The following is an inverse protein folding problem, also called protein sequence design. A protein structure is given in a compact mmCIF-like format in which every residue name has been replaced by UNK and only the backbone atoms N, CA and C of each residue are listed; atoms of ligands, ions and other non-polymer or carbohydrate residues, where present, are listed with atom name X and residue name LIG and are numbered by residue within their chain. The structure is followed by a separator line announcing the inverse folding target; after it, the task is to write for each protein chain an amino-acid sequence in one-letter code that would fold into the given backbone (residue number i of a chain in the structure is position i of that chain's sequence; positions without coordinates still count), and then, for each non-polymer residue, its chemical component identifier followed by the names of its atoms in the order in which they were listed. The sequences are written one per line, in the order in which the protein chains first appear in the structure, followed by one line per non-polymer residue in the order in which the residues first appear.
data_IF_190837446675
#
_entry.id   IF_190837446675
#
_cell.length_a   1.000
_cell.length_b   1.000
_cell.length_c   1.000
_cell.angle_alpha   90.00
_cell.angle_beta   90.00
_cell.angle_gamma   90.00
#
_symmetry.space_group_name_H-M   'P 1'
#
loop_
_entity.id
_entity.type
_entity.pdbx_description
1 polymer ?
#
# COMPACT_ATOMS: atom_id res chain seq x y z
N UNK A 1 17.67 8.67 -18.16
CA UNK A 1 17.70 8.32 -17.63
C UNK A 1 16.66 8.16 -16.71
N UNK A 2 15.81 9.85 -16.48
CA UNK A 2 14.70 9.81 -15.62
C UNK A 2 12.93 9.02 -16.30
N UNK A 3 13.54 9.10 -17.73
CA UNK A 3 12.08 8.53 -18.51
C UNK A 3 12.06 7.33 -18.31
N UNK A 4 13.54 6.38 -18.22
CA UNK A 4 13.45 5.19 -17.72
C UNK A 4 13.18 4.59 -16.41
N UNK A 5 13.15 5.41 -15.43
CA UNK A 5 13.41 5.51 -14.23
C UNK A 5 11.63 5.72 -13.71
N UNK A 6 11.18 6.59 -14.59
CA UNK A 6 9.65 6.75 -14.22
C UNK A 6 8.83 5.51 -15.05
N UNK A 7 8.84 5.05 -16.52
CA UNK A 7 8.72 3.76 -16.80
C UNK A 7 9.09 2.49 -15.80
N UNK A 8 10.00 2.20 -15.13
CA UNK A 8 10.16 0.91 -14.09
C UNK A 8 8.89 1.13 -13.03
N UNK A 9 9.01 2.12 -13.01
CA UNK A 9 7.24 2.23 -11.79
C UNK A 9 6.26 2.62 -12.83
N UNK A 10 5.74 2.22 -14.27
CA UNK A 10 4.63 1.97 -14.31
C UNK A 10 3.89 0.56 -14.53
N UNK A 11 4.50 -0.13 -13.80
CA UNK A 11 4.69 -2.02 -13.49
C UNK A 11 3.37 -2.37 -11.87
N UNK A 12 3.29 -3.53 -11.99
CA UNK A 12 2.11 -3.88 -10.85
C UNK A 12 3.27 -4.21 -10.00
N UNK A 13 4.55 -4.95 -10.14
CA UNK A 13 5.63 -4.63 -9.13
C UNK A 13 5.89 -3.74 -8.21
N UNK A 14 5.78 -2.59 -9.23
CA UNK A 14 6.72 -1.56 -9.01
C UNK A 14 5.79 -0.10 -8.93
N UNK A 15 4.89 0.15 -7.92
CA UNK A 15 4.02 0.95 -7.83
C UNK A 15 2.58 0.64 -8.20
N UNK A 16 2.11 -0.54 -8.59
CA UNK A 16 1.03 -1.39 -8.22
C UNK A 16 0.23 -1.93 -6.79
N UNK A 17 0.90 -1.49 -5.98
CA UNK A 17 0.44 -1.87 -4.53
C UNK A 17 -0.74 -0.85 -4.01
N UNK A 18 -0.99 -0.28 -4.66
CA UNK A 18 -1.85 1.27 -4.27
C UNK A 18 -3.21 0.60 -5.07
N UNK A 19 -2.94 0.19 -6.43
CA UNK A 19 -4.35 -0.71 -7.06
C UNK A 19 -4.39 -1.90 -6.36
N UNK A 20 -3.81 -2.83 -5.86
CA UNK A 20 -3.92 -4.01 -5.30
C UNK A 20 -4.57 -3.39 -3.97
N UNK A 21 -4.07 -2.46 -3.36
CA UNK A 21 -4.74 -1.82 -1.77
C UNK A 21 -6.47 -1.60 -2.28
N UNK A 22 -6.63 -0.89 -2.94
CA UNK A 22 -8.03 -0.73 -3.36
C UNK A 22 -8.43 -1.85 -3.44
N UNK A 23 -8.37 -2.75 -4.27
CA UNK A 23 -9.42 -3.89 -4.95
C UNK A 23 -9.57 -5.05 -3.22
N UNK A 24 -8.49 -4.92 -2.33
CA UNK A 24 -8.24 -5.34 -0.95
C UNK A 24 -9.19 -4.81 -0.30
N UNK A 25 -9.55 -3.46 -0.51
CA UNK A 25 -10.30 -2.70 0.51
C UNK A 25 -12.07 -2.53 -0.16
N UNK A 26 -11.88 -3.00 -1.49
CA UNK A 26 -13.14 -2.87 -1.87
C UNK A 26 -14.29 -4.78 -1.36
N UNK A 27 -13.27 -5.25 -1.59
CA UNK A 27 -13.62 -6.90 -1.25
C UNK A 27 -13.98 -6.87 0.31
N UNK A 28 -12.62 -6.22 1.19
CA UNK A 28 -13.23 -6.26 2.82
C UNK A 28 -14.52 -5.41 3.29
N UNK A 29 -14.70 -4.45 2.39
CA UNK A 29 -16.32 -3.74 2.55
C UNK A 29 -17.26 -4.13 1.59
N UNK A 30 -17.26 -4.75 0.45
CA UNK A 30 -18.49 -4.96 -0.26
C UNK A 30 -19.69 -5.06 0.58
N UNK A 31 -20.00 -5.94 1.48
CA UNK A 31 -20.70 -6.42 1.60
C UNK A 31 -21.04 -6.02 3.61
N UNK A 32 -20.74 -4.59 3.59
CA UNK A 32 -20.71 -3.83 4.90
C UNK A 32 -21.65 -2.51 5.39
N UNK A 33 -22.42 -2.31 4.31
CA UNK A 33 -23.10 -0.89 4.02
C UNK A 33 -22.94 0.18 4.34
N UNK A 34 -21.58 0.26 4.30
CA UNK A 34 -21.28 1.08 4.30
C UNK A 34 -21.00 2.55 3.60
N UNK A 35 -21.52 3.59 4.31
CA UNK A 35 -22.50 4.89 3.61
C UNK A 35 -21.22 5.82 3.75
N UNK A 36 -20.87 6.59 4.56
CA UNK A 36 -19.84 7.62 4.90
C UNK A 36 -18.45 6.72 5.60
N UNK A 37 -17.02 6.77 4.63
CA UNK A 37 -16.04 6.08 5.11
C UNK A 37 -15.16 7.56 5.85
N UNK A 38 -16.06 8.33 6.11
CA UNK A 38 -15.17 9.38 6.83
C UNK A 38 -15.60 9.32 8.14
N UNK A 39 -17.29 8.98 8.19
CA UNK A 39 -17.88 8.96 9.74
C UNK A 39 -17.18 8.27 10.65
N UNK A 40 -16.64 8.60 11.54
CA UNK A 40 -16.04 7.55 12.90
C UNK A 40 -17.45 6.97 13.64
N UNK A 41 -18.32 6.87 13.46
CA UNK A 41 -19.30 6.20 13.61
C UNK A 41 -20.17 5.63 12.78
N UNK A 42 -19.72 5.16 12.16
CA UNK A 42 -20.11 3.88 10.79
C UNK A 42 -20.86 2.84 11.13
N UNK A 43 -20.48 2.01 12.58
CA UNK A 43 -21.26 1.34 13.59
C UNK A 43 -20.45 -0.13 12.88
N UNK A 44 -19.51 0.00 12.23
CA UNK A 44 -18.22 -1.32 11.89
C UNK A 44 -17.77 -1.96 12.91
N UNK A 45 -17.63 -2.89 13.75
CA UNK A 45 -16.29 -3.69 14.16
C UNK A 45 -14.88 -3.75 13.36
N UNK A 46 -14.61 -2.85 13.12
CA UNK A 46 -12.94 -3.43 12.26
C UNK A 46 -12.16 -4.03 13.04
N UNK A 47 -12.31 -4.12 14.42
CA UNK A 47 -11.39 -5.29 14.79
C UNK A 47 -11.53 -6.63 14.50
N UNK A 48 -12.83 -6.74 14.69
CA UNK A 48 -13.46 -8.18 14.36
C UNK A 48 -13.12 -8.35 12.78
N UNK A 49 -13.42 -7.33 12.19
CA UNK A 49 -13.13 -7.58 10.60
C UNK A 49 -11.68 -8.24 10.50
N UNK A 50 -10.43 -6.89 10.95
CA UNK A 50 -9.08 -7.40 11.07
C UNK A 50 -8.81 -8.89 11.40
N UNK A 51 -9.51 -8.91 12.61
CA UNK A 51 -8.85 -10.13 12.88
C UNK A 51 -9.30 -11.65 12.28
N UNK A 52 -10.35 -11.52 12.15
CA UNK A 52 -10.92 -12.46 10.60
C UNK A 52 -10.22 -12.55 9.72
N UNK A 53 -9.64 -11.50 9.29
CA UNK A 53 -8.85 -11.42 8.19
C UNK A 53 -7.92 -12.34 8.27
N UNK A 54 -7.31 -11.77 9.48
CA UNK A 54 -5.71 -12.36 9.97
C UNK A 54 -5.79 -13.48 10.36
N UNK A 55 -6.92 -14.45 10.89
CA UNK A 55 -6.91 -15.41 11.12
C UNK A 55 -7.18 -16.46 9.65
N UNK A 56 -7.76 -15.82 9.05
CA UNK A 56 -7.85 -16.45 7.43
C UNK A 56 -6.26 -16.01 6.80
N UNK A 57 -5.58 -15.97 6.72
CA UNK A 57 -4.30 -15.41 6.23
C UNK A 57 -3.18 -16.21 6.79
N UNK A 58 -3.52 -16.83 7.96
CA UNK A 58 -2.80 -17.60 8.85
C UNK A 58 -2.86 -19.04 8.32
N UNK A 59 -4.30 -19.60 8.13
CA UNK A 59 -4.62 -20.27 7.65
C UNK A 59 -3.99 -21.02 5.99
N UNK A 60 -4.59 -19.90 5.07
CA UNK A 60 -3.99 -19.98 4.18
C UNK A 60 -2.29 -20.36 4.34
N UNK A 61 -1.73 -19.45 4.82
CA UNK A 61 -0.03 -19.55 4.96
C UNK A 61 0.11 -21.07 5.28
N UNK A 62 -0.31 -21.40 6.13
CA UNK A 62 -0.20 -22.97 6.25
C UNK A 62 0.04 -23.98 5.54
N UNK A 63 -1.28 -23.83 5.18
CA UNK A 63 -1.73 -24.82 4.11
C UNK A 63 -1.04 -24.36 2.36
N UNK A 64 -0.57 -23.28 2.59
CA UNK A 64 0.48 -23.45 1.19
C UNK A 64 1.78 -23.70 1.62
N UNK A 65 1.88 -23.47 2.76
CA UNK A 65 3.43 -24.72 3.36
C UNK A 65 3.29 -26.18 2.86
N UNK A 66 2.00 -26.24 3.23
CA UNK A 66 1.85 -28.17 3.31
C UNK A 66 1.68 -28.48 1.84
N UNK A 67 1.44 -27.56 1.06
CA UNK A 67 1.06 -27.98 -0.91
C UNK A 67 2.34 -27.50 -1.00
N UNK A 68 3.25 -26.98 -0.62
CA UNK A 68 4.53 -26.57 -1.41
C UNK A 68 4.23 -25.38 -2.54
N UNK A 69 3.61 -24.91 -2.64
CA UNK A 69 2.92 -24.00 -3.60
C UNK A 69 3.75 -22.40 -3.14
N UNK A 70 4.18 -22.25 -2.19
CA UNK A 70 4.92 -20.70 -1.72
C UNK A 70 4.58 -20.46 -0.56
N UNK A 71 4.89 -19.49 0.00
CA UNK A 71 4.38 -18.60 1.43
C UNK A 71 3.23 -17.92 0.68
N UNK A 72 2.17 -17.27 1.83
CA UNK A 72 0.98 -16.58 1.74
C UNK A 72 1.37 -15.85 0.68
N UNK A 73 -0.14 -15.08 -0.09
CA UNK A 73 -0.08 -14.16 -1.08
C UNK A 73 0.45 -12.85 0.02
N UNK A 74 1.04 -11.97 -1.02
CA UNK A 74 2.18 -10.44 -0.43
C UNK A 74 0.54 -10.19 0.21
N UNK A 75 0.37 -9.14 1.04
CA UNK A 75 -0.57 -8.23 1.85
C UNK A 75 -0.56 -6.98 1.09
N UNK A 76 -1.28 -6.82 0.00
CA UNK A 76 -1.44 -4.72 -0.08
C UNK A 76 -1.47 -4.38 0.66
N UNK A 77 -0.62 -2.87 0.58
CA UNK A 77 -0.34 -1.97 1.60
C UNK A 77 0.54 -2.36 2.87
N UNK A 78 0.81 -3.85 3.21
CA UNK A 78 1.08 -4.23 4.43
C UNK A 78 2.49 -4.36 4.53
N UNK A 79 3.49 -4.03 5.34
CA UNK A 79 4.68 -3.73 5.52
C UNK A 79 5.91 -3.52 3.95
N UNK A 80 7.06 -3.19 3.78
CA UNK A 80 7.93 -3.42 2.87
C UNK A 80 9.26 -3.65 3.76
N UNK A 81 10.58 -3.94 2.57
CA UNK A 81 11.29 -4.67 3.19
C UNK A 81 12.81 -3.77 4.03
N UNK A 82 12.21 -2.63 3.95
CA UNK A 82 13.79 -1.31 4.47
C UNK A 82 13.41 -1.25 5.78
N UNK A 83 11.95 -1.36 6.44
CA UNK A 83 11.58 -0.92 8.13
C UNK A 83 11.46 -2.33 9.06
N UNK A 84 13.11 -2.78 9.15
CA UNK A 84 12.76 -4.20 10.00
C UNK A 84 13.74 -3.69 11.37
N UNK A 85 12.83 -4.77 12.14
CA UNK A 85 13.75 -5.58 13.43
C UNK A 85 13.34 -4.54 14.68
N UNK A 86 12.16 -3.54 14.51
CA UNK A 86 11.55 -3.52 16.06
C UNK A 86 9.85 -4.46 15.98
N UNK A 87 9.67 -4.47 17.58
CA UNK A 87 8.55 -5.16 17.69
C UNK A 87 7.87 -4.36 16.99
N UNK A 88 7.01 -3.16 17.16
CA UNK A 88 6.21 -2.45 16.15
C UNK A 88 7.21 -1.60 14.99
N UNK A 89 6.53 -1.58 14.14
CA UNK A 89 7.16 -1.26 12.98
C UNK A 89 6.45 0.40 12.27
N UNK A 90 6.48 1.04 11.95
CA UNK A 90 6.21 2.17 10.74
C UNK A 90 6.73 3.20 10.12
N UNK A 91 5.93 2.88 9.00
CA UNK A 91 6.12 4.09 7.80
C UNK A 91 5.99 5.51 8.19
N UNK A 92 7.22 6.25 8.16
CA UNK A 92 7.48 7.81 8.65
C UNK A 92 6.42 8.68 7.61
N UNK A 93 6.41 8.37 6.33
CA UNK A 93 5.01 9.24 5.82
C UNK A 93 3.49 8.62 5.98
N UNK A 94 3.06 7.32 6.84
CA UNK A 94 2.41 6.95 7.12
C UNK A 94 1.85 8.18 8.67
N UNK A 95 2.86 7.68 9.03
CA UNK A 95 2.74 8.29 10.50
C UNK A 95 2.37 10.19 10.60
N UNK A 96 3.04 10.51 9.38
CA UNK A 96 3.13 12.36 9.26
C UNK A 96 1.48 12.69 9.09
N UNK A 97 0.96 11.54 7.98
CA UNK A 97 -0.46 11.96 7.29
C UNK A 97 -1.66 11.40 8.43
N UNK A 98 -1.53 10.91 9.20
CA UNK A 98 -2.10 9.91 10.26
C UNK A 98 -2.23 11.39 11.20
N UNK A 99 -0.54 11.87 11.80
CA UNK A 99 -0.50 13.26 12.48
C UNK A 99 -1.39 14.26 12.06
N UNK A 100 -1.22 14.38 10.77
CA UNK A 100 -2.15 15.34 10.03
C UNK A 100 -3.54 15.42 10.31
N UNK A 101 -4.11 13.97 9.75
CA UNK A 101 -5.31 13.81 9.97
C UNK A 101 -5.99 13.79 11.23
N UNK A 102 -5.49 13.44 12.04
CA UNK A 102 -5.62 14.02 13.66
C UNK A 102 -5.67 15.41 14.35
N UNK A 103 -4.66 16.04 13.67
CA UNK A 103 -4.34 17.53 14.22
C UNK A 103 -6.08 18.20 13.12
N UNK A 104 -6.73 17.80 12.05
CA UNK A 104 -7.98 18.26 11.72
C UNK A 104 -8.96 17.85 11.72
N UNK A 105 -8.84 16.71 12.80
CA UNK A 105 -10.04 15.77 13.20
C UNK A 105 -10.83 15.15 12.18
N UNK A 106 -10.24 14.71 10.57
CA UNK A 106 -9.95 14.05 9.88
C UNK A 106 -10.09 12.43 10.47
N UNK A 107 -11.22 11.27 10.05
CA UNK A 107 -11.22 9.97 9.99
C UNK A 107 -11.58 9.56 8.12
N UNK A 108 -10.68 8.50 8.35
CA UNK A 108 -10.97 7.02 6.90
C UNK A 108 -10.82 5.78 8.03
N UNK A 109 -12.01 5.39 7.46
CA UNK A 109 -12.61 4.37 8.26
C UNK A 109 -11.26 2.52 7.32
N UNK A 110 -10.79 3.35 6.20
CA UNK A 110 -9.86 2.10 5.32
C UNK A 110 -8.62 2.34 5.61
N UNK A 111 -8.13 3.07 6.30
CA UNK A 111 -6.62 3.49 7.01
C UNK A 111 -6.64 3.00 8.03
N UNK A 112 -8.16 2.81 9.45
CA UNK A 112 -8.08 2.49 10.35
C UNK A 112 -8.18 1.17 10.44
N UNK A 113 -8.82 0.29 9.58
CA UNK A 113 -9.24 -1.13 8.94
C UNK A 113 -7.31 -1.37 8.61
N UNK A 114 -6.39 -0.99 8.21
CA UNK A 114 -5.17 -1.23 7.91
C UNK A 114 -4.60 -1.27 9.57
N UNK A 115 -4.62 -0.17 10.30
CA UNK A 115 -4.13 -0.31 11.10
C UNK A 115 -4.48 -1.26 12.15
N UNK A 116 -5.86 -1.85 12.71
CA UNK A 116 -6.09 -2.75 12.95
C UNK A 116 -5.42 -4.14 12.69
N UNK A 117 -5.57 -3.93 11.13
CA UNK A 117 -5.32 -5.21 10.34
C UNK A 117 -3.38 -5.77 10.57
N UNK A 118 -3.06 -4.51 10.72
CA UNK A 118 -1.33 -5.19 10.68
C UNK A 118 -1.85 -5.56 12.32
N UNK A 119 -2.00 -5.06 13.42
CA UNK A 119 -1.98 -5.44 14.79
C UNK A 119 -2.82 -6.46 14.94
N UNK A 120 -4.03 -7.40 14.56
CA UNK A 120 -4.23 -8.07 14.53
C UNK A 120 -3.36 -9.56 13.76
N UNK A 121 -2.77 -9.46 12.52
CA UNK A 121 -1.86 -9.62 12.30
C UNK A 121 -0.35 -10.33 13.09
N UNK A 122 -0.12 -9.50 14.11
CA UNK A 122 0.50 -9.77 15.11
C UNK A 122 -0.07 -11.10 15.96
N UNK A 123 -1.20 -10.36 16.53
CA UNK A 123 -1.92 -10.96 17.73
C UNK A 123 -2.54 -12.55 17.65
N UNK A 124 -2.72 -12.85 16.04
CA UNK A 124 -3.02 -13.96 15.54
C UNK A 124 -1.47 -15.04 15.25
N UNK A 125 -0.11 -14.43 15.35
CA UNK A 125 1.34 -15.36 15.29
C UNK A 125 1.38 -15.19 14.03
N UNK A 126 0.70 -14.44 12.86
CA UNK A 126 1.18 -14.13 11.49
C UNK A 126 2.50 -13.76 11.37
N UNK A 127 3.04 -12.96 12.09
CA UNK A 127 4.29 -12.36 12.02
C UNK A 127 4.94 -12.22 13.39
N UNK A 128 6.24 -11.99 13.44
CA UNK A 128 6.61 -11.89 15.08
C UNK A 128 6.83 -10.45 15.31
N UNK A 129 6.43 -9.66 14.96
CA UNK A 129 6.59 -8.13 15.07
C UNK A 129 4.95 -7.51 14.09
N UNK A 130 4.48 -6.39 14.80
CA UNK A 130 3.67 -5.50 14.03
C UNK A 130 4.28 -5.19 13.11
N UNK A 131 3.46 -5.55 11.82
CA UNK A 131 3.71 -5.08 10.48
C UNK A 131 3.09 -3.05 10.39
N UNK A 132 4.00 -2.81 9.39
CA UNK A 132 3.76 -1.44 9.39
C UNK A 132 2.52 -0.77 7.86
N UNK A 133 1.72 -0.49 7.85
CA UNK A 133 1.10 0.25 6.99
C UNK A 133 1.72 1.07 5.86
N UNK A 134 1.69 0.98 4.51
CA UNK A 134 2.56 2.07 3.77
C UNK A 134 2.33 2.89 3.11
N UNK A 135 3.37 3.44 2.41
CA UNK A 135 2.12 4.92 2.23
C UNK A 135 1.14 4.34 0.95
N UNK A 136 1.74 3.35 0.62
CA UNK A 136 0.18 2.84 -0.48
C UNK A 136 -0.95 2.36 0.04
N UNK A 137 -0.81 1.76 1.26
CA UNK A 137 -2.27 1.45 1.80
C UNK A 137 -2.95 3.02 2.02
N UNK A 138 -2.17 3.92 2.91
CA UNK A 138 -2.73 5.58 2.47
C UNK A 138 -3.36 6.08 1.44
N UNK A 139 -2.44 6.10 0.57
CA UNK A 139 -3.16 6.81 -0.97
C UNK A 139 -4.35 5.88 -1.28
N UNK A 140 -4.18 4.76 -1.29
CA UNK A 140 -5.68 3.31 -1.70
C UNK A 140 -6.68 4.14 -0.71
N UNK A 141 -6.38 4.46 0.73
CA UNK A 141 -7.14 4.68 1.48
C UNK A 141 -8.24 5.69 1.54
N UNK A 142 -7.07 6.59 0.96
CA UNK A 142 -7.37 8.26 0.93
C UNK A 142 -8.57 8.20 -0.19
N UNK A 143 -7.65 7.50 -1.27
CA UNK A 143 -8.63 8.17 -2.63
C UNK A 143 -9.79 7.34 -2.45
N UNK A 144 -9.63 6.33 -2.14
CA UNK A 144 -10.95 5.15 -2.02
C UNK A 144 -11.97 6.11 -1.36
N UNK A 145 -11.94 6.84 0.08
CA UNK A 145 -12.95 7.50 1.03
C UNK A 145 -13.59 8.79 0.06
N UNK A 146 -12.17 9.32 -1.21
CA UNK A 146 -12.82 10.17 -1.85
C UNK A 146 -13.92 10.57 -2.67
N UNK A 147 -13.97 8.59 -3.33
CA UNK A 147 -14.21 8.48 -4.71
C UNK A 147 -15.74 7.64 -3.97
N UNK A 148 -15.80 7.48 -3.12
CA UNK A 148 -16.75 6.29 -2.45
C UNK A 148 -18.01 6.70 -2.70
N UNK A 149 -18.45 7.98 -2.79
CA UNK A 149 -19.83 8.14 -3.40
C UNK A 149 -20.23 7.87 -4.55
N UNK A 150 -19.19 7.97 -5.47
CA UNK A 150 -19.09 7.92 -6.66
C UNK A 150 -19.13 6.48 -7.49
N UNK A 151 -18.46 5.72 -6.68
CA UNK A 151 -18.48 4.28 -6.54
C UNK A 151 -19.81 3.84 -6.52
N UNK A 152 -20.23 4.36 -5.36
CA UNK A 152 -21.43 3.60 -4.51
C UNK A 152 -23.31 3.74 -5.40
N UNK A 153 -22.90 5.19 -6.37
CA UNK A 153 -23.89 5.47 -6.82
C UNK A 153 -23.68 4.62 -8.40
N UNK A 154 -22.37 4.24 -8.66
CA UNK A 154 -22.46 3.36 -10.37
C UNK A 154 -21.91 4.34 -10.92
N UNK A 155 -21.44 5.65 -10.56
CA UNK A 155 -20.56 6.37 -11.57
C UNK A 155 -19.45 6.04 -11.10
N UNK A 156 -18.58 5.59 -10.90
CA UNK A 156 -17.68 4.67 -11.18
C UNK A 156 -17.16 3.23 -10.83
N UNK A 157 -16.79 2.32 -11.60
CA UNK A 157 -16.26 0.96 -11.35
C UNK A 157 -15.28 0.91 -10.70
N UNK A 158 -15.30 -0.44 -10.21
CA UNK A 158 -13.73 -0.92 -9.70
C UNK A 158 -12.33 -0.20 -10.54
N UNK A 159 -12.45 -0.93 -11.77
CA UNK A 159 -11.70 -0.57 -12.76
C UNK A 159 -10.94 1.04 -12.62
N UNK A 160 -12.15 1.93 -12.74
CA UNK A 160 -11.77 2.95 -12.90
C UNK A 160 -11.13 3.49 -11.39
N UNK A 161 -11.58 3.17 -9.64
CA UNK A 161 -10.76 3.54 -8.82
C UNK A 161 -9.08 2.57 -8.81
N UNK A 162 -9.33 1.62 -9.78
CA UNK A 162 -7.99 0.91 -9.29
C UNK A 162 -7.17 1.68 -10.47
N UNK A 163 -7.56 2.18 -11.44
CA UNK A 163 -6.35 3.30 -12.31
C UNK A 163 -6.04 4.70 -11.90
N UNK A 164 -7.39 5.40 -10.82
CA UNK A 164 -7.16 6.34 -10.29
C UNK A 164 -5.55 6.43 -9.38
N UNK A 165 -5.63 5.30 -8.39
CA UNK A 165 -5.07 4.95 -7.40
C UNK A 165 -3.36 5.16 -7.91
N UNK A 166 -3.34 4.62 -9.65
CA UNK A 166 -2.08 4.19 -9.89
C UNK A 166 -1.60 5.42 -10.37
N UNK A 167 -2.75 6.63 -11.12
CA UNK A 167 -2.27 7.65 -11.50
C UNK A 167 -2.06 8.47 -10.90
N UNK A 168 -2.15 8.62 -9.61
CA UNK A 168 -2.07 9.41 -8.61
C UNK A 168 -0.57 8.93 -7.94
N UNK A 169 -0.20 7.60 -8.32
CA UNK A 169 1.04 7.40 -7.57
C UNK A 169 2.25 7.69 -8.88
N UNK A 170 1.37 7.86 -10.33
CA UNK A 170 2.56 8.23 -11.08
C UNK A 170 3.29 9.62 -11.06
N UNK A 171 2.00 10.82 -10.68
CA UNK A 171 1.97 11.49 -11.01
C UNK A 171 3.20 12.41 -9.21
N UNK A 172 3.13 12.01 -8.47
CA UNK A 172 3.76 11.84 -7.65
C UNK A 172 5.24 11.33 -7.94
N UNK A 173 5.49 10.42 -8.38
CA UNK A 173 6.62 9.69 -9.07
C UNK A 173 7.13 11.06 -10.16
N UNK A 174 6.47 10.98 -10.83
CA UNK A 174 7.19 11.83 -12.17
C UNK A 174 7.69 13.22 -11.56
N UNK A 175 6.92 13.71 -10.45
CA UNK A 175 7.48 14.99 -10.00
C UNK A 175 8.93 14.42 -9.29
N UNK A 176 9.41 13.44 -8.71
CA UNK A 176 10.42 13.09 -7.66
C UNK A 176 11.28 12.81 -9.24
N UNK A 177 11.13 12.04 -10.52
CA UNK A 177 11.78 11.59 -11.53
C UNK A 177 12.55 13.19 -11.96
N UNK A 178 11.89 14.14 -11.87
CA UNK A 178 11.81 15.66 -13.05
C UNK A 178 12.99 16.22 -11.74
N UNK A 179 13.21 16.28 -10.19
CA UNK A 179 13.61 16.46 -9.53
C UNK A 179 14.81 16.49 -9.54
N UNK A 180 15.16 14.59 -9.83
CA UNK A 180 16.21 14.25 -9.88
C UNK A 180 17.45 14.26 -10.93
N UNK A 181 16.43 14.77 -12.29
CA UNK A 181 16.79 15.34 -13.35
C UNK A 181 18.08 16.64 -13.32
N UNK A 182 17.07 17.26 -12.86
CA UNK A 182 17.36 18.91 -12.52
C UNK A 182 18.48 18.99 -11.34
N UNK A 183 18.50 17.96 -10.50
CA UNK A 183 19.73 17.68 -9.32
C UNK A 183 20.90 17.33 -10.04
N UNK A 184 20.53 16.41 -11.76
CA UNK A 184 21.89 15.80 -11.98
C UNK A 184 22.25 17.07 -12.86
N UNK A 185 21.63 17.58 -13.83
CA UNK A 185 22.34 18.50 -14.64
C UNK A 185 22.83 19.75 -13.80
N UNK A 186 22.25 20.17 -12.38
CA UNK A 186 22.63 21.31 -12.14
C UNK A 186 24.03 20.91 -11.01
N UNK A 187 24.68 19.46 -10.57
CA UNK A 187 25.22 18.92 -9.70
C UNK A 187 27.19 19.04 -10.17
N UNK A 188 26.97 19.05 -11.81
CA UNK A 188 28.04 19.70 -12.12
C UNK A 188 29.16 18.01 -12.67
N UNK A 189 28.87 17.02 -12.11
CA UNK A 189 29.09 15.84 -11.91
C UNK A 189 28.32 14.62 -13.01
N UNK A 190 29.40 13.87 -14.20
CA UNK A 190 28.90 12.90 -14.84
C UNK A 190 28.35 12.14 -13.96
N UNK A 191 27.23 11.59 -14.60
CA UNK A 191 26.56 9.84 -13.74
C UNK A 191 27.43 9.08 -14.28
N UNK A 192 28.15 8.30 -13.87
CA UNK A 192 28.69 7.19 -14.64
C UNK A 192 27.77 6.42 -14.12
N UNK A 193 26.79 6.02 -15.17
CA UNK A 193 25.62 5.08 -15.33
C UNK A 193 25.72 3.50 -15.88
N UNK A 194 27.04 3.03 -16.04
CA UNK A 194 26.97 1.84 -16.47
C UNK A 194 27.20 0.62 -15.45
N UNK A 195 26.90 -0.23 -15.49
CA UNK A 195 26.56 -1.40 -14.33
C UNK A 195 28.17 -1.48 -14.75
N UNK A 196 28.77 -2.07 -13.16
CA UNK A 196 30.22 -2.33 -13.29
C UNK A 196 30.06 -3.81 -13.24
N UNK A 197 31.52 -4.16 -14.47
CA UNK A 197 31.67 -5.27 -15.15
C UNK A 197 31.73 -6.59 -13.84
N UNK A 198 31.83 -6.62 -12.93
CA UNK A 198 31.92 -6.94 -11.94
C UNK A 198 30.53 -7.60 -11.11
N UNK A 199 29.40 -6.75 -11.31
CA UNK A 199 28.30 -7.08 -11.27
C UNK A 199 27.31 -7.66 -12.21
N UNK A 200 27.73 -7.92 -13.79
CA UNK A 200 27.59 -8.58 -14.57
C UNK A 200 28.08 -9.93 -14.66
N UNK A 201 26.71 -10.87 -14.68
CA UNK A 201 27.55 -12.42 -15.13
C UNK A 201 27.14 -13.01 -16.50
N UNK A 202 28.11 -13.04 -17.63
CA UNK A 202 27.29 -13.87 -18.49
C UNK A 202 26.59 -14.99 -18.09
N UNK A 203 25.44 -15.23 -18.77
CA UNK A 203 24.53 -16.13 -18.91
C UNK A 203 24.64 -17.73 -20.21
N UNK A 204 25.34 -18.09 -20.17
CA UNK A 204 25.61 -19.28 -21.40
C UNK A 204 24.55 -20.35 -21.69
#
# INVERSE_FOLDING_TARGET
KAMVGFLTHTGYSHGGNGFEGMAFLLDQFKDKNLEDPTDPKHGLDLKAMATDFAKAYVREKAEGKELGTGGPRALPGVHHPVFKGNPINHDPRERFIAKIMEERGDYNIFHDFYRQLVQALYDVGASPYVFYVNVDAVIAALLLALLWKDYKSGALGERDLETAAFTVFLYGRMIGCAAEIDDHLNRGRNMDTRTPASECRFVA
#
